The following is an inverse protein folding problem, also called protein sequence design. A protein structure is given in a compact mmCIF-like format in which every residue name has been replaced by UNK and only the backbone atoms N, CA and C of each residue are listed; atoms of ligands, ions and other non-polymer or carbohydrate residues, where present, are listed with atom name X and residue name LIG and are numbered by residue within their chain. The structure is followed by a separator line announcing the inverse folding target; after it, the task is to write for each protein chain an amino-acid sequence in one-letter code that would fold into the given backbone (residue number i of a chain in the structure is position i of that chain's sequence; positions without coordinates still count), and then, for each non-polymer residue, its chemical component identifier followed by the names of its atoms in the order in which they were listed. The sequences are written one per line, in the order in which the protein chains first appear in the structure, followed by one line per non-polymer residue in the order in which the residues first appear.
data_IF_033138559737
#
_entry.id   IF_033138559737
#
_cell.length_a   1.000
_cell.length_b   1.000
_cell.length_c   1.000
_cell.angle_alpha   90.00
_cell.angle_beta   90.00
_cell.angle_gamma   90.00
#
_symmetry.space_group_name_H-M   'P 1'
#
loop_
_entity.id
_entity.type
_entity.pdbx_description
1 polymer ?
#
# COMPACT_ATOMS: atom_id res chain seq x y z
N UNK A 1 16.40 -26.86 -16.70
CA UNK A 1 15.55 -26.04 -17.41
C UNK A 1 14.55 -25.41 -16.05
N UNK A 2 14.18 -26.17 -15.08
CA UNK A 2 13.50 -25.30 -14.35
C UNK A 2 14.06 -24.00 -13.37
N UNK A 3 15.47 -23.61 -13.24
CA UNK A 3 15.81 -22.72 -12.65
C UNK A 3 15.32 -21.17 -13.63
N UNK A 4 15.20 -21.06 -14.83
CA UNK A 4 14.51 -19.88 -15.59
C UNK A 4 13.21 -19.56 -15.07
N UNK A 5 12.45 -20.34 -15.02
CA UNK A 5 11.36 -20.48 -14.40
C UNK A 5 11.00 -18.99 -13.58
N UNK A 6 11.69 -19.95 -12.04
CA UNK A 6 11.81 -19.20 -10.80
C UNK A 6 12.17 -17.69 -11.05
N UNK A 7 13.72 -17.84 -11.46
CA UNK A 7 14.21 -16.43 -11.83
C UNK A 7 13.64 -15.44 -12.81
N UNK A 8 12.48 -15.51 -13.78
CA UNK A 8 11.59 -15.03 -14.69
C UNK A 8 10.09 -14.85 -13.52
N UNK A 9 10.03 -15.53 -12.32
CA UNK A 9 8.90 -14.96 -11.44
C UNK A 9 9.55 -14.20 -10.29
N UNK A 10 10.78 -14.15 -9.51
CA UNK A 10 11.20 -13.51 -8.28
C UNK A 10 11.07 -11.87 -9.62
N UNK A 11 11.93 -12.01 -10.88
CA UNK A 11 12.15 -10.79 -11.76
C UNK A 11 10.75 -9.96 -11.37
N UNK A 12 9.33 -10.42 -11.70
CA UNK A 12 8.50 -10.41 -12.21
C UNK A 12 7.38 -9.51 -10.56
N UNK A 13 7.90 -10.15 -10.11
CA UNK A 13 7.62 -10.21 -8.52
C UNK A 13 8.52 -8.97 -7.70
N UNK A 14 9.74 -9.00 -8.16
CA UNK A 14 10.39 -7.51 -7.83
C UNK A 14 10.12 -6.08 -8.28
N UNK A 15 9.56 -6.31 -9.65
CA UNK A 15 9.23 -5.15 -10.63
C UNK A 15 7.57 -4.55 -9.88
N UNK A 16 6.93 -5.71 -9.70
CA UNK A 16 5.52 -4.95 -8.78
C UNK A 16 5.67 -4.91 -7.83
N UNK A 17 6.50 -4.87 -6.80
CA UNK A 17 7.29 -4.65 -5.09
C UNK A 17 7.59 -3.32 -5.99
N UNK A 18 8.35 -3.25 -6.64
CA UNK A 18 8.82 -1.74 -6.83
C UNK A 18 7.82 -0.64 -7.51
N UNK A 19 6.76 -0.85 -8.55
CA UNK A 19 5.63 0.01 -8.50
C UNK A 19 4.69 0.11 -7.83
N UNK A 20 4.67 -1.23 -7.07
CA UNK A 20 3.55 -1.14 -5.78
C UNK A 20 4.05 -0.11 -4.52
N UNK A 21 5.38 0.57 -4.35
CA UNK A 21 5.64 1.15 -3.83
C UNK A 21 5.76 2.56 -3.96
N UNK A 22 5.92 2.70 -5.33
CA UNK A 22 5.57 4.28 -5.76
C UNK A 22 4.08 4.64 -5.99
N UNK A 23 3.14 4.02 -5.63
CA UNK A 23 1.92 3.80 -5.84
C UNK A 23 1.62 4.58 -3.84
N UNK A 24 1.63 3.51 -3.37
CA UNK A 24 1.62 3.47 -1.94
C UNK A 24 2.06 4.82 -1.51
N UNK A 25 3.69 4.87 -1.65
CA UNK A 25 4.16 6.28 -0.83
C UNK A 25 3.70 7.75 -1.57
N UNK A 26 3.17 7.95 -3.17
CA UNK A 26 1.99 8.72 -3.35
C UNK A 26 0.79 8.62 -2.47
N UNK A 27 0.43 7.49 -2.19
CA UNK A 27 -1.29 7.66 -1.64
C UNK A 27 -0.92 7.93 -0.14
N UNK A 28 -0.06 7.33 0.66
CA UNK A 28 0.08 7.53 2.02
C UNK A 28 0.60 8.89 2.09
N UNK A 29 1.59 9.93 1.49
CA UNK A 29 2.12 11.37 1.61
C UNK A 29 1.13 12.22 1.91
N UNK A 30 0.05 11.80 0.63
CA UNK A 30 -1.12 12.44 0.34
C UNK A 30 -1.85 12.88 1.46
N UNK A 31 -2.01 11.86 2.51
CA UNK A 31 -3.00 11.57 3.52
C UNK A 31 -2.19 11.99 4.68
N UNK A 32 -0.75 12.04 5.27
CA UNK A 32 0.12 12.04 6.19
C UNK A 32 0.83 12.87 6.04
N UNK A 33 0.62 14.31 5.63
CA UNK A 33 1.19 15.33 5.02
C UNK A 33 2.06 16.51 6.12
N UNK A 34 2.25 15.90 7.13
CA UNK A 34 2.91 16.33 8.36
C UNK A 34 3.30 14.97 9.05
N UNK A 35 3.98 13.92 8.31
CA UNK A 35 4.50 12.68 8.75
C UNK A 35 4.69 12.54 8.02
N UNK A 36 5.91 12.49 7.13
CA UNK A 36 6.40 11.78 6.31
C UNK A 36 7.26 10.05 6.49
N UNK A 37 8.05 10.07 7.91
CA UNK A 37 8.47 8.83 8.39
C UNK A 37 7.40 7.99 8.76
N UNK A 38 6.16 8.27 9.58
CA UNK A 38 4.76 7.49 9.14
C UNK A 38 4.58 6.75 7.88
N UNK A 39 4.67 8.13 6.68
CA UNK A 39 4.13 7.39 5.42
C UNK A 39 5.30 6.21 5.04
N UNK A 40 6.45 6.49 5.32
CA UNK A 40 7.31 5.49 4.98
C UNK A 40 7.22 4.44 5.17
N UNK A 41 7.07 4.27 6.75
CA UNK A 41 6.32 2.98 7.45
C UNK A 41 5.45 2.22 6.99
N UNK A 42 4.50 3.00 6.70
CA UNK A 42 3.41 2.56 6.10
C UNK A 42 3.26 2.29 4.59
N UNK A 43 4.30 2.49 4.14
CA UNK A 43 4.40 1.88 3.00
C UNK A 43 5.45 0.34 3.15
N UNK A 44 6.22 0.54 4.07
CA UNK A 44 6.77 -0.69 4.33
C UNK A 44 6.23 -1.89 4.79
N UNK A 45 5.03 -1.40 5.84
CA UNK A 45 4.20 -1.96 6.51
C UNK A 45 3.42 -3.24 5.26
N UNK A 46 2.79 -2.33 3.86
CA UNK A 46 1.58 -2.64 3.23
C UNK A 46 2.34 -3.08 2.13
N UNK A 47 3.72 -3.38 1.80
CA UNK A 47 4.39 -4.00 1.24
C UNK A 47 4.74 -5.31 1.42
N UNK A 48 5.11 -5.50 3.34
CA UNK A 48 5.55 -6.68 3.50
C UNK A 48 4.15 -7.39 3.72
N UNK A 49 2.91 -6.75 3.71
CA UNK A 49 1.71 -7.37 4.08
C UNK A 49 1.10 -8.00 2.49
N UNK A 50 1.47 -7.14 1.44
CA UNK A 50 1.30 -7.65 -0.03
C UNK A 50 2.02 -8.90 -0.14
N UNK A 51 3.30 -8.74 0.14
CA UNK A 51 4.27 -9.99 -0.32
C UNK A 51 3.19 -11.46 0.45
N UNK A 52 3.17 -11.39 1.97
CA UNK A 52 2.63 -12.42 2.96
C UNK A 52 1.61 -12.90 1.99
N UNK A 53 1.02 -12.02 1.67
CA UNK A 53 -1.23 -12.61 0.97
C UNK A 53 -1.26 -12.48 -0.41
N UNK A 54 0.12 -13.25 -1.18
CA UNK A 54 0.21 -12.93 -2.51
C UNK A 54 -0.70 -14.31 -3.02
N UNK A 55 -0.69 -15.01 -2.01
CA UNK A 55 -0.48 -16.65 -2.25
C UNK A 55 -2.64 -16.68 -2.28
N UNK A 56 -2.92 -15.47 -1.09
CA UNK A 56 -4.62 -15.19 -1.81
C UNK A 56 -5.19 -14.26 -2.32
N UNK A 57 -4.15 -13.93 -2.78
CA UNK A 57 -4.96 -12.96 -4.18
C UNK A 57 -5.29 -13.88 -4.92
N UNK A 58 -6.84 -13.48 -5.31
CA UNK A 58 -7.55 -14.20 -6.87
C UNK A 58 -7.55 -13.00 -7.54
N UNK A 59 -7.38 -13.07 -8.80
CA UNK A 59 -6.83 -12.51 -10.14
C UNK A 59 -8.58 -12.15 -10.86
N UNK A 60 -9.56 -12.68 -10.21
CA UNK A 60 -10.36 -12.49 -10.70
C UNK A 60 -11.31 -10.74 -10.32
N UNK A 61 -9.96 -10.02 -8.91
CA UNK A 61 -10.12 -8.74 -9.13
C UNK A 61 -8.98 -8.05 -9.41
N UNK A 62 -8.93 -6.52 -9.31
CA UNK A 62 -7.68 -5.87 -9.88
C UNK A 62 -6.64 -5.84 -9.02
N UNK A 63 -5.61 -6.08 -9.22
CA UNK A 63 -4.63 -6.08 -8.45
C UNK A 63 -4.44 -4.41 -7.32
N UNK A 64 -4.68 -3.76 -8.13
CA UNK A 64 -4.26 -2.40 -7.54
C UNK A 64 -5.32 -2.18 -6.71
N UNK A 65 -6.86 -2.70 -6.56
CA UNK A 65 -7.69 -2.31 -5.77
C UNK A 65 -7.75 -3.56 -4.53
N UNK A 66 -7.33 -4.46 -4.63
CA UNK A 66 -6.24 -5.17 -3.43
C UNK A 66 -5.61 -4.71 -2.78
N UNK A 67 -4.53 -3.98 -3.35
CA UNK A 67 -3.64 -3.38 -2.73
C UNK A 67 -4.21 -2.14 -2.12
N UNK A 68 -4.50 -0.87 -2.74
CA UNK A 68 -5.36 -0.32 -1.65
C UNK A 68 -6.50 -0.71 -0.89
N UNK A 69 -7.13 -1.53 -0.63
CA UNK A 69 -7.98 -2.31 0.39
C UNK A 69 -6.84 -2.43 1.54
N UNK A 70 -5.96 -2.85 1.09
CA UNK A 70 -4.78 -3.41 2.04
C UNK A 70 -4.30 -2.13 2.85
N UNK A 71 -3.66 -0.87 1.84
CA UNK A 71 -3.01 0.37 2.53
C UNK A 71 -4.36 1.16 3.44
N UNK A 72 -5.50 0.89 2.94
CA UNK A 72 -6.61 1.75 3.73
C UNK A 72 -6.75 1.17 4.72
N UNK A 73 -6.92 0.23 5.12
CA UNK A 73 -7.22 -1.23 6.23
C UNK A 73 -6.06 -0.52 7.31
N UNK A 74 -4.63 -0.15 6.88
CA UNK A 74 -3.56 -0.09 7.46
C UNK A 74 -3.56 1.62 8.09
N UNK A 75 -3.84 2.49 6.86
CA UNK A 75 -3.92 3.90 7.49
C UNK A 75 -4.99 3.95 8.23
N UNK A 76 -6.36 3.20 8.34
CA UNK A 76 -7.15 3.37 9.38
C UNK A 76 -6.80 2.84 10.65
N UNK A 77 -6.69 1.87 10.89
CA UNK A 77 -5.98 0.89 12.08
C UNK A 77 -4.43 2.60 12.55
N UNK A 78 -3.67 2.51 11.72
CA UNK A 78 -2.74 3.72 12.43
C UNK A 78 -3.22 4.83 13.10
N UNK A 79 -4.29 5.64 11.97
CA UNK A 79 -4.89 6.80 12.48
C UNK A 79 -6.09 6.13 13.87
N UNK A 80 -6.46 5.54 14.13
CA UNK A 80 -6.84 4.99 14.95
C UNK A 80 -6.16 4.74 16.21
N UNK A 81 -4.90 3.96 16.46
CA UNK A 81 -4.08 4.08 17.17
C UNK A 81 -3.81 5.22 17.30
N UNK A 82 -3.28 6.40 16.32
CA UNK A 82 -2.63 7.82 16.96
C UNK A 82 -3.66 8.42 17.77
N UNK A 83 -5.47 8.32 17.32
CA UNK A 83 -6.27 9.09 18.03
C UNK A 83 -6.13 8.77 19.79
N UNK A 84 -5.74 7.13 19.88
CA UNK A 84 -6.44 6.76 21.25
C UNK A 84 -4.61 7.36 21.89
N UNK A 85 -3.96 7.49 21.40
CA UNK A 85 -2.69 8.39 22.11
C UNK A 85 -2.50 9.20 22.02
N UNK A 86 -3.35 10.30 21.49
CA UNK A 86 -3.67 11.85 21.60
C UNK A 86 -4.24 11.95 23.35
N UNK A 87 -4.63 11.08 23.94
CA UNK A 87 -4.70 11.38 25.49
C UNK A 87 -3.18 11.82 25.90
N UNK A 88 -1.80 11.91 24.92
CA UNK A 88 -1.23 13.08 24.74
C UNK A 88 -0.69 13.59 23.77
N UNK A 89 -0.60 14.80 23.71
CA UNK A 89 -0.91 15.68 22.53
C UNK A 89 -0.03 15.12 21.17
N UNK A 90 -0.19 15.11 20.30
CA UNK A 90 0.63 15.50 18.74
C UNK A 90 -0.22 15.82 18.18
N UNK A 91 0.77 17.71 18.44
CA UNK A 91 -0.11 18.75 17.27
C UNK A 91 0.85 18.55 15.50
N UNK A 92 0.17 18.20 14.85
CA UNK A 92 1.11 18.06 13.51
C UNK A 92 0.45 17.10 12.39
N UNK A 93 -0.35 16.75 12.63
CA UNK A 93 -0.90 15.45 11.47
C UNK A 93 -2.23 16.25 10.88
N UNK A 94 -2.33 16.67 9.51
CA UNK A 94 -2.95 17.00 8.44
C UNK A 94 -3.05 15.76 7.95
N UNK A 95 -4.53 15.51 8.10
CA UNK A 95 -5.21 14.39 7.17
C UNK A 95 -5.96 14.73 6.38
N UNK A 96 -5.88 14.17 4.76
CA UNK A 96 -5.65 14.78 3.88
C UNK A 96 -7.50 13.94 3.21
N UNK A 97 -7.89 14.39 2.95
CA UNK A 97 -9.66 13.56 2.27
C UNK A 97 -9.54 12.74 2.01
N UNK A 98 -10.46 11.19 2.22
CA UNK A 98 -10.23 10.09 1.75
C UNK A 98 -10.74 9.95 0.13
N UNK A 99 -9.71 10.29 -0.27
CA UNK A 99 -10.99 9.94 -1.79
C UNK A 99 -11.57 8.85 -2.01
N UNK A 100 -13.01 9.17 -2.49
CA UNK A 100 -13.90 8.55 -2.99
C UNK A 100 -13.75 7.73 -4.57
N UNK A 101 -13.72 6.21 -3.98
CA UNK A 101 -13.65 4.93 -5.30
C UNK A 101 -12.76 5.44 -6.28
N UNK A 102 -11.07 4.78 -6.00
CA UNK A 102 -10.71 4.29 -7.67
C UNK A 102 -11.14 3.48 -8.31
N UNK A 103 -12.26 3.66 -9.02
CA UNK A 103 -12.58 2.85 -10.29
C UNK A 103 -11.31 2.18 -10.81
N UNK A 104 -10.69 1.13 -10.92
CA UNK A 104 -9.64 0.68 -11.56
C UNK A 104 -9.86 -0.17 -12.37
N UNK A 105 -9.94 0.90 -13.46
CA UNK A 105 -9.39 0.54 -15.23
C UNK A 105 -8.32 -0.28 -15.32
N UNK A 106 -8.27 -1.82 -14.92
CA UNK A 106 -6.69 -1.89 -15.54
C UNK A 106 -7.37 -2.25 -16.83
N UNK A 107 -6.59 -0.83 -17.73
CA UNK A 107 -5.89 -1.46 -19.06
C UNK A 107 -4.55 -2.69 -19.24
N UNK A 108 -5.04 -3.35 -19.87
CA UNK A 108 -3.29 -4.51 -20.23
C UNK A 108 -2.50 -3.27 -20.69
N UNK A 109 -1.37 -3.68 -19.68
CA UNK A 109 -0.07 -3.03 -20.24
C UNK A 109 0.22 -4.01 -21.69
N UNK A 110 0.30 -2.83 -22.28
CA UNK A 110 0.76 -3.02 -23.58
C UNK A 110 2.77 -2.85 -23.35
#
# INVERSE_FOLDING_TARGET
MLLQGLAGDDAAHRAFLTEAAGLLRAFFRNRLRGAPEDAEDLVQETLVALHTRRDSYDSNYPLTAWMYAIARYRLIDFLRRAKHRVTAPIDGLEIGDADPEYEASDAPFS
#
